data_IF_234267523028
#
_entry.id   IF_234267523028
#
_cell.length_a   1.000
_cell.length_b   1.000
_cell.length_c   1.000
_cell.angle_alpha   90.00
_cell.angle_beta   90.00
_cell.angle_gamma   90.00
#
_symmetry.space_group_name_H-M   'P 1'
#
loop_
_entity.id
_entity.type
_entity.pdbx_description
1 polymer ?
#
# COMPACT_ATOMS: atom_id res chain seq x y z
N UNK A 1 7.08 -16.25 -12.47
CA UNK A 1 5.97 -15.45 -12.70
C UNK A 1 6.40 -14.40 -11.75
N UNK A 2 6.76 -13.14 -11.76
CA UNK A 2 7.22 -12.46 -10.98
C UNK A 2 5.92 -11.73 -10.29
N UNK A 3 4.92 -12.33 -9.34
CA UNK A 3 4.65 -11.63 -8.50
C UNK A 3 4.73 -11.02 -7.90
N UNK A 4 4.67 -9.43 -8.08
CA UNK A 4 4.90 -8.29 -7.69
C UNK A 4 4.14 -8.40 -6.16
N UNK A 5 4.80 -7.69 -4.91
CA UNK A 5 5.01 -8.15 -3.54
C UNK A 5 3.81 -7.59 -3.29
N UNK A 6 2.83 -6.71 -3.72
CA UNK A 6 1.89 -6.07 -3.68
C UNK A 6 0.54 -6.55 -4.35
N UNK A 7 0.65 -7.89 -4.72
CA UNK A 7 -0.32 -8.46 -5.47
C UNK A 7 -1.69 -8.70 -5.07
N UNK A 8 -1.52 -9.29 -3.02
CA UNK A 8 -2.90 -9.26 -2.38
C UNK A 8 -3.27 -7.36 -2.62
N UNK A 9 -2.97 -6.47 -2.35
CA UNK A 9 -3.50 -5.15 -2.33
C UNK A 9 -4.30 -5.16 -3.31
N UNK A 10 -3.48 -5.39 -4.78
CA UNK A 10 -4.39 -4.79 -5.72
C UNK A 10 -5.42 -5.66 -5.94
N UNK A 11 -5.26 -7.35 -5.76
CA UNK A 11 -6.33 -8.32 -5.76
C UNK A 11 -7.65 -8.06 -4.68
N UNK A 12 -7.16 -6.95 -3.65
CA UNK A 12 -8.43 -6.98 -2.94
C UNK A 12 -8.91 -5.25 -3.67
N UNK A 13 -8.39 -4.32 -4.21
CA UNK A 13 -8.78 -3.17 -4.46
C UNK A 13 -9.60 -3.66 -5.90
N UNK A 14 -9.04 -4.25 -6.67
CA UNK A 14 -9.68 -5.01 -7.79
C UNK A 14 -11.50 -5.61 -7.73
N UNK A 15 -11.24 -6.50 -6.33
CA UNK A 15 -12.70 -6.83 -6.13
C UNK A 15 -13.62 -5.93 -5.16
N UNK A 16 -12.96 -5.04 -4.61
CA UNK A 16 -14.19 -3.98 -4.22
C UNK A 16 -14.02 -2.89 -5.57
N UNK A 17 -13.17 -2.86 -6.38
CA UNK A 17 -13.87 -1.84 -7.32
C UNK A 17 -15.15 -2.67 -8.43
N UNK A 18 -14.95 -4.03 -8.44
CA UNK A 18 -15.52 -4.55 -8.83
C UNK A 18 -17.22 -5.10 -8.34
N UNK A 19 -17.26 -4.60 -6.98
CA UNK A 19 -18.80 -4.64 -6.05
C UNK A 19 -19.53 -4.54 -7.01
N UNK A 20 -19.84 -3.05 -7.38
CA UNK A 20 -20.84 -2.73 -8.23
C UNK A 20 -21.80 -3.33 -9.30
N UNK A 21 -20.74 -3.89 -10.14
CA UNK A 21 -20.91 -4.36 -11.18
C UNK A 21 -21.39 -6.38 -11.03
N UNK A 22 -20.65 -6.47 -10.05
CA UNK A 22 -21.13 -7.85 -9.39
C UNK A 22 -22.33 -7.86 -8.84
N UNK A 23 -22.96 -6.96 -8.24
CA UNK A 23 -24.31 -6.60 -7.81
C UNK A 23 -24.79 -6.28 -9.14
N UNK A 24 -25.05 -5.95 -10.12
CA UNK A 24 -25.93 -5.90 -11.09
C UNK A 24 -26.04 -6.81 -12.24
N UNK A 25 -24.70 -7.72 -11.80
CA UNK A 25 -24.40 -8.69 -12.46
C UNK A 25 -25.72 -9.88 -11.97
N UNK A 26 -25.85 -9.49 -10.55
CA UNK A 26 -26.41 -10.71 -9.83
C UNK A 26 -27.94 -10.23 -9.79
N UNK A 27 -28.25 -9.19 -10.04
CA UNK A 27 -29.35 -8.57 -10.46
C UNK A 27 -30.30 -8.93 -11.94
N UNK A 28 -29.15 -8.82 -12.77
CA UNK A 28 -29.62 -9.42 -13.85
C UNK A 28 -29.85 -11.05 -14.40
N UNK A 29 -29.17 -11.84 -13.22
CA UNK A 29 -29.26 -12.94 -13.41
C UNK A 29 -30.63 -13.39 -12.71
N UNK A 30 -30.67 -12.54 -11.54
CA UNK A 30 -31.84 -12.99 -10.90
C UNK A 30 -33.29 -12.92 -11.03
N UNK A 31 -33.17 -12.06 -12.28
CA UNK A 31 -34.78 -11.57 -13.25
C UNK A 31 -34.46 -11.88 -14.04
N UNK A 32 -34.03 -13.17 -14.68
CA UNK A 32 -33.90 -14.31 -15.91
C UNK A 32 -35.01 -14.53 -15.70
N UNK A 33 -35.97 -14.78 -17.27
CA UNK A 33 -36.83 -16.24 -17.60
C UNK A 33 -36.24 -17.56 -16.88
N UNK A 34 -34.87 -17.96 -17.43
CA UNK A 34 -34.43 -19.20 -17.52
C UNK A 34 -34.04 -19.62 -16.16
N UNK A 35 -34.45 -20.98 -15.83
CA UNK A 35 -34.61 -21.31 -13.80
C UNK A 35 -32.95 -21.41 -13.49
N UNK A 36 -32.23 -22.26 -14.59
CA UNK A 36 -30.84 -22.73 -14.67
C UNK A 36 -30.26 -21.64 -14.61
N UNK A 37 -30.31 -19.75 -14.77
CA UNK A 37 -29.75 -19.11 -15.10
C UNK A 37 -29.66 -18.17 -13.35
N UNK A 38 -31.20 -18.31 -12.58
CA UNK A 38 -31.25 -18.29 -11.94
C UNK A 38 -30.53 -18.54 -10.58
N UNK A 39 -30.81 -19.62 -10.89
CA UNK A 39 -29.93 -20.70 -9.61
C UNK A 39 -28.09 -20.43 -9.85
N UNK A 40 -27.77 -19.87 -11.00
CA UNK A 40 -26.21 -19.42 -11.07
C UNK A 40 -26.18 -17.88 -9.55
N UNK A 41 -27.13 -17.05 -9.92
CA UNK A 41 -27.26 -15.67 -9.22
C UNK A 41 -26.94 -16.25 -7.47
N UNK A 42 -27.79 -17.14 -7.04
CA UNK A 42 -28.42 -17.99 -6.04
C UNK A 42 -26.57 -18.71 -5.19
N UNK A 43 -25.93 -19.30 -6.09
CA UNK A 43 -24.91 -19.87 -6.13
C UNK A 43 -23.71 -18.64 -6.35
N UNK A 44 -23.78 -17.74 -6.99
CA UNK A 44 -22.72 -16.76 -6.95
C UNK A 44 -22.84 -16.01 -5.59
N UNK A 45 -24.51 -15.77 -5.21
CA UNK A 45 -24.39 -15.09 -3.86
C UNK A 45 -23.64 -15.76 -2.31
N UNK A 46 -23.75 -17.10 -2.65
CA UNK A 46 -22.97 -17.81 -1.61
C UNK A 46 -21.12 -17.67 -1.63
N UNK A 47 -20.72 -17.41 -3.03
CA UNK A 47 -19.17 -16.96 -2.96
C UNK A 47 -18.93 -15.54 -2.40
N UNK A 48 -20.16 -14.48 -2.76
CA UNK A 48 -19.62 -13.23 -2.24
C UNK A 48 -19.40 -12.68 -0.72
N UNK A 49 -18.98 -11.71 -0.73
CA UNK A 49 -18.23 -11.40 1.06
C UNK A 49 -19.59 -10.31 1.15
N UNK A 50 -19.56 -10.77 2.21
CA UNK A 50 -21.14 -9.84 2.85
C UNK A 50 -20.56 -8.57 3.06
N UNK A 51 -21.87 -7.76 3.84
CA UNK A 51 -21.13 -6.09 3.84
C UNK A 51 -20.40 -5.47 4.47
N UNK A 52 -20.35 -6.65 5.88
CA UNK A 52 -19.03 -6.63 6.82
C UNK A 52 -17.65 -6.89 6.05
N UNK A 53 -17.71 -7.72 5.21
CA UNK A 53 -16.43 -8.48 4.78
C UNK A 53 -15.77 -7.09 3.75
N UNK A 54 -16.48 -6.86 2.78
CA UNK A 54 -16.56 -5.73 2.51
C UNK A 54 -16.30 -4.45 2.85
N UNK A 55 -16.49 -4.05 3.86
CA UNK A 55 -16.15 -2.79 4.50
C UNK A 55 -14.98 -3.02 5.20
N UNK A 56 -14.57 -4.51 6.25
CA UNK A 56 -13.39 -4.80 6.11
C UNK A 56 -12.10 -4.47 4.82
N UNK A 57 -12.36 -5.15 3.75
CA UNK A 57 -11.58 -5.14 2.17
C UNK A 57 -11.19 -3.54 2.39
N UNK A 58 -12.35 -2.65 2.26
CA UNK A 58 -12.17 -1.31 2.31
C UNK A 58 -11.19 -0.59 3.20
N UNK A 59 -10.95 -1.02 4.74
CA UNK A 59 -10.66 -0.63 5.44
C UNK A 59 -9.09 -1.47 5.54
N UNK A 60 -8.91 -2.42 4.66
CA UNK A 60 -7.32 -2.94 4.56
C UNK A 60 -6.74 -2.57 3.28
N UNK A 61 -7.48 -1.54 2.33
CA UNK A 61 -6.61 -1.12 1.27
C UNK A 61 -6.78 0.18 1.63
N UNK A 62 -7.49 1.08 2.44
CA UNK A 62 -6.99 2.20 3.30
C UNK A 62 -5.51 2.27 4.65
N UNK A 63 -5.40 0.75 5.10
CA UNK A 63 -4.20 0.76 5.73
C UNK A 63 -2.99 0.09 5.24
N UNK A 64 -3.38 -0.43 3.84
CA UNK A 64 -2.23 -0.95 2.96
C UNK A 64 -1.53 0.23 1.69
N UNK A 65 -2.63 1.03 0.89
CA UNK A 65 -2.70 1.75 0.58
C UNK A 65 -1.08 2.78 0.33
N UNK A 66 -0.32 3.46 1.71
CA UNK A 66 0.53 4.09 1.68
C UNK A 66 1.80 3.02 1.64
N UNK A 67 1.46 1.74 2.17
CA UNK A 67 2.88 0.91 1.82
C UNK A 67 2.89 0.60 0.14
N UNK A 68 1.88 0.74 -0.42
CA UNK A 68 1.96 0.18 -1.93
C UNK A 68 2.54 1.66 -2.45
N UNK A 69 2.32 3.30 -1.91
CA UNK A 69 2.85 4.33 -2.65
C UNK A 69 4.36 4.08 -2.06
N UNK A 70 4.23 3.70 -0.62
CA UNK A 70 6.23 3.61 -0.81
C UNK A 70 6.95 3.01 -1.25
N UNK A 71 6.12 1.60 -1.95
CA UNK A 71 6.88 0.37 -2.34
C UNK A 71 6.71 1.33 -3.76
N UNK A 72 6.19 2.00 -4.35
CA UNK A 72 5.89 2.30 -5.86
C UNK A 72 7.53 3.70 -6.47
N UNK A 73 6.93 4.16 -5.13
CA UNK A 73 8.23 5.14 -5.13
C UNK A 73 9.23 4.82 -5.05
N UNK A 74 9.92 3.73 -4.24
CA UNK A 74 11.01 3.03 -3.94
C UNK A 74 11.44 2.42 -5.53
N UNK A 75 10.72 1.44 -5.72
CA UNK A 75 10.94 1.08 -7.22
C UNK A 75 11.07 1.59 -8.04
N UNK A 76 10.75 3.33 -8.32
CA UNK A 76 11.53 3.98 -9.22
C UNK A 76 12.45 4.63 -8.81
N UNK A 77 13.01 4.70 -7.89
CA UNK A 77 14.07 5.33 -7.05
C UNK A 77 15.89 3.74 -7.81
N UNK A 78 16.99 5.11 -8.39
CA UNK A 78 17.78 4.20 -8.42
C UNK A 78 18.82 4.06 -7.27
N UNK A 79 18.73 5.73 -6.20
CA UNK A 79 19.65 5.00 -4.96
C UNK A 79 18.53 5.53 -3.73
N UNK A 80 17.80 4.67 -3.10
CA UNK A 80 16.99 4.86 -1.87
C UNK A 80 18.06 5.18 -0.55
N UNK A 81 18.44 6.32 -0.05
CA UNK A 81 19.11 6.48 1.23
C UNK A 81 18.96 6.20 2.00
N UNK A 82 19.57 5.95 2.92
CA UNK A 82 19.05 5.63 4.65
C UNK A 82 18.32 6.80 5.22
N UNK A 83 18.28 8.55 5.19
CA UNK A 83 17.34 9.03 4.99
C UNK A 83 16.30 9.31 4.87
N UNK A 84 16.22 9.02 2.94
CA UNK A 84 14.81 8.35 2.40
C UNK A 84 13.81 7.55 2.93
N UNK A 85 14.79 6.55 3.63
CA UNK A 85 13.99 5.35 4.41
C UNK A 85 13.61 6.03 5.53
N UNK A 86 14.45 6.45 6.44
CA UNK A 86 13.93 6.92 7.72
C UNK A 86 12.55 7.59 7.22
N UNK A 87 12.37 9.21 6.54
CA UNK A 87 11.47 9.47 6.82
C UNK A 87 9.88 8.82 6.08
N UNK A 88 10.25 7.91 5.22
CA UNK A 88 9.18 6.96 4.73
C UNK A 88 8.32 6.25 5.96
N UNK A 89 9.38 5.44 6.44
CA UNK A 89 8.88 4.58 7.70
C UNK A 89 8.49 5.78 8.97
N UNK A 90 8.81 6.85 9.16
CA UNK A 90 7.70 7.66 9.72
C UNK A 90 6.94 8.32 9.43
N UNK A 91 6.71 8.33 8.12
CA UNK A 91 5.45 8.94 7.39
C UNK A 91 4.39 7.63 7.34
N UNK A 92 4.81 5.97 6.76
CA UNK A 92 3.81 5.24 7.51
C UNK A 92 2.93 5.36 8.79
N UNK A 93 4.11 5.32 9.51
CA UNK A 93 4.17 4.97 11.04
C UNK A 93 2.64 5.99 11.17
N UNK A 94 3.19 7.02 11.13
CA UNK A 94 2.16 8.19 11.29
C UNK A 94 0.71 8.38 10.73
N UNK A 95 0.71 7.48 9.37
CA UNK A 95 -0.55 7.31 8.80
C UNK A 95 -1.45 6.18 9.21
N UNK A 96 -0.65 4.95 9.86
CA UNK A 96 -1.75 4.16 10.80
C UNK A 96 -1.65 4.55 12.21
N UNK A 97 -0.79 5.52 12.80
CA UNK A 97 -1.65 5.95 13.84
C UNK A 97 -2.88 6.70 14.03
N UNK A 98 -2.88 7.64 12.15
CA UNK A 98 -3.95 8.27 11.90
C UNK A 98 -5.38 7.48 11.92
N UNK A 99 -5.21 6.02 11.30
CA UNK A 99 -5.86 5.01 11.24
C UNK A 99 -7.25 5.23 12.11
N UNK A 100 -8.33 5.24 11.84
CA UNK A 100 -9.27 4.86 12.81
C UNK A 100 -11.01 4.15 11.30
N UNK A 101 -10.49 2.81 12.06
CA UNK A 101 -11.69 1.45 11.41
C UNK A 101 -12.32 1.42 12.24
N UNK A 102 -13.30 0.80 11.76
CA UNK A 102 -14.66 0.43 12.73
C UNK A 102 -14.66 -1.11 12.88
N UNK A 103 -13.69 -1.60 11.90
CA UNK A 103 -13.84 -3.16 11.53
C UNK A 103 -12.39 -3.92 12.71
N UNK A 104 -12.82 -4.65 14.07
CA UNK A 104 -12.21 -4.88 15.07
C UNK A 104 -10.68 -5.81 14.62
N UNK A 105 -11.22 -6.40 13.36
CA UNK A 105 -10.11 -7.08 12.40
C UNK A 105 -9.07 -6.08 12.00
N UNK A 106 -9.67 -4.99 10.99
CA UNK A 106 -8.69 -3.93 10.60
C UNK A 106 -8.18 -3.51 11.51
N UNK A 107 -8.53 -2.89 12.69
CA UNK A 107 -7.64 -2.62 13.90
C UNK A 107 -6.46 -3.46 14.21
N UNK A 108 -7.11 -4.98 14.37
CA UNK A 108 -5.96 -6.22 14.81
C UNK A 108 -4.84 -5.86 13.41
N UNK A 109 -5.08 -5.39 12.59
CA UNK A 109 -4.20 -5.85 11.22
C UNK A 109 -3.25 -4.55 11.42
N UNK A 110 -3.60 -3.22 11.86
CA UNK A 110 -3.16 -1.86 11.85
C UNK A 110 -2.38 -1.92 12.92
N UNK A 111 -2.70 -2.42 14.21
CA UNK A 111 -1.71 -2.70 15.54
C UNK A 111 -0.75 -3.78 15.19
N UNK A 112 -1.02 -4.53 14.62
CA UNK A 112 0.28 -5.70 14.15
C UNK A 112 1.20 -4.92 13.40
N UNK A 113 1.38 -4.78 12.13
CA UNK A 113 1.70 -4.10 11.01
C UNK A 113 2.80 -2.32 11.76
N UNK A 114 1.73 -2.15 13.11
CA UNK A 114 2.96 -0.51 13.99
C UNK A 114 3.66 -1.41 14.76
N UNK A 115 3.22 -2.65 15.69
CA UNK A 115 4.06 -2.88 16.58
C UNK A 115 5.41 -3.77 15.72
N UNK A 116 5.16 -4.12 14.77
CA UNK A 116 6.47 -4.73 13.51
C UNK A 116 7.64 -3.65 13.31
N UNK A 117 6.52 -2.85 12.67
CA UNK A 117 7.52 -1.24 12.34
C UNK A 117 8.04 -0.51 13.54
N UNK A 118 7.79 -1.26 14.72
CA UNK A 118 8.56 -0.21 16.16
C UNK A 118 9.12 -1.04 16.10
N UNK A 119 8.83 -2.23 15.95
CA UNK A 119 10.42 -3.33 16.64
C UNK A 119 11.23 -3.33 15.75
N UNK A 120 11.38 -3.46 14.19
CA UNK A 120 12.33 -3.72 13.46
C UNK A 120 12.83 -2.20 13.69
N UNK A 121 12.10 -0.81 13.80
CA UNK A 121 12.91 0.36 13.53
C UNK A 121 14.26 0.60 15.51
N UNK A 122 13.51 0.28 16.16
CA UNK A 122 14.13 0.07 17.08
C UNK A 122 15.50 -0.60 17.33
N UNK A 123 15.23 -2.08 16.69
CA UNK A 123 16.33 -3.19 16.72
C UNK A 123 17.60 -1.88 15.74
N UNK A 124 17.29 -1.32 14.84
CA UNK A 124 17.88 -0.64 13.70
C UNK A 124 19.06 0.28 14.17
N UNK A 125 18.68 1.29 15.49
CA UNK A 125 18.90 2.21 16.18
C UNK A 125 20.07 1.16 17.36
N UNK A 126 19.69 0.17 17.32
CA UNK A 126 20.48 -0.84 18.71
C UNK A 126 21.98 -0.73 17.72
N UNK A 127 22.07 -1.44 16.37
CA UNK A 127 22.66 -1.47 15.90
C UNK A 127 23.97 -0.39 15.19
N UNK A 128 24.73 0.15 16.16
CA UNK A 128 26.23 1.09 15.94
C UNK A 128 25.92 0.90 13.94
N UNK A 129 25.55 2.56 13.43
CA UNK A 129 26.22 2.37 11.50
C UNK A 129 26.76 3.78 12.76
N UNK A 130 28.24 3.03 12.06
CA UNK A 130 29.24 4.48 12.17
C UNK A 130 28.75 5.82 11.84
N UNK A 131 29.25 7.13 12.42
CA UNK A 131 29.07 8.20 12.80
C UNK A 131 29.25 8.98 11.36
N UNK A 132 30.01 7.77 10.18
CA UNK A 132 30.57 8.31 9.37
C UNK A 132 29.90 9.06 8.29
N UNK A 133 28.95 8.43 8.13
CA UNK A 133 27.69 8.12 7.11
C UNK A 133 27.04 9.91 6.72
N UNK A 134 27.15 10.73 8.16
CA UNK A 134 26.57 12.08 7.78
C UNK A 134 27.77 12.79 7.45
N UNK A 135 28.96 12.69 7.00
CA UNK A 135 30.13 13.34 6.32
C UNK A 135 29.85 13.21 5.02
N UNK A 136 28.83 12.54 4.05
CA UNK A 136 28.40 12.45 2.88
C UNK A 136 27.35 13.39 2.57
N UNK A 137 26.73 14.05 3.47
CA UNK A 137 25.53 15.09 3.23
C UNK A 137 26.16 16.31 2.82
N UNK A 138 27.23 16.68 2.79
CA UNK A 138 28.18 18.10 2.55
C UNK A 138 27.92 18.05 1.07
N UNK A 139 26.62 18.11 0.44
CA UNK A 139 26.54 18.76 -0.99
C UNK A 139 28.14 20.19 -1.14
N UNK A 140 28.71 19.90 -2.33
CA UNK A 140 29.63 20.46 -2.91
C UNK A 140 29.00 21.94 -3.09
N UNK A 141 28.78 22.79 -2.74
CA UNK A 141 28.49 23.93 -3.39
C UNK A 141 29.08 23.96 -4.85
N UNK A 142 27.99 23.64 -6.17
CA UNK A 142 28.38 23.78 -7.21
C UNK A 142 28.34 25.88 -7.60
N UNK A 143 29.65 26.09 -7.23
CA UNK A 143 29.88 27.32 -7.71
C UNK A 143 30.06 27.08 -9.44
N UNK A 144 28.84 27.62 -9.68
CA UNK A 144 28.44 27.92 -11.07
C UNK A 144 30.07 29.03 -12.02
N UNK A 145 30.71 28.55 -11.45
CA UNK A 145 31.55 29.30 -12.88
C UNK A 145 31.08 29.68 -14.45
N UNK A 146 31.16 30.45 -14.83
CA UNK A 146 30.55 30.84 -16.24
C UNK A 146 31.61 29.93 -17.17
N UNK A 147 31.74 29.07 -17.35
CA UNK A 147 32.68 28.60 -18.99
C UNK A 147 32.36 29.29 -20.16
N UNK A 148 32.86 30.64 -20.18
CA UNK A 148 32.67 31.13 -21.55
C UNK A 148 33.70 30.63 -22.64
N UNK A 149 32.14 29.77 -23.56
CA UNK A 149 33.01 29.43 -24.64
C UNK A 149 33.25 29.70 -25.78
N UNK A 150 34.93 29.86 -26.29
CA UNK A 150 34.75 30.73 -27.34
C UNK A 150 33.81 30.36 -28.40
N UNK A 151 33.48 31.31 -29.70
CA UNK A 151 32.93 31.16 -30.99
C UNK A 151 34.24 31.40 -31.59
N UNK A 152 34.34 30.01 -32.81
CA UNK A 152 34.17 29.76 -33.95
C UNK A 152 32.96 29.18 -34.71
#
# INVERSE_FOLDING_TARGET
VDTRWNSTFYSIECLVSLKPTIIQLHSTLNNHTVREIRREAETMSSFLPSADEFELLNELIVILSPFDEAMQFLSGSEYPTLGFMTSMLEELTRRLRQFTGQSYKAIFVKDTILNNLVECWEDSKSTNVPDEFDRYCEIPEISLEEESYPLI
#
